data_IF_679002310119
#
_entry.id   IF_679002310119
#
_cell.length_a   1.000
_cell.length_b   1.000
_cell.length_c   1.000
_cell.angle_alpha   90.00
_cell.angle_beta   90.00
_cell.angle_gamma   90.00
#
_symmetry.space_group_name_H-M   'P 1'
#
loop_
_entity.id
_entity.type
_entity.pdbx_description
1 polymer ?
#
# COMPACT_ATOMS: atom_id res chain seq x y z
N UNK A 1 25.74 5.77 16.60
CA UNK A 1 25.50 4.28 17.54
C UNK A 1 24.03 4.43 17.79
N UNK A 2 23.55 5.67 18.92
CA UNK A 2 22.03 6.09 19.17
C UNK A 2 21.02 5.57 18.28
N UNK A 3 21.08 6.13 16.79
CA UNK A 3 20.00 5.82 15.94
C UNK A 3 20.06 4.44 15.08
N UNK A 4 20.55 3.65 14.81
CA UNK A 4 20.76 1.88 14.98
C UNK A 4 19.62 1.36 16.51
N UNK A 5 19.83 1.95 17.23
CA UNK A 5 19.45 1.87 18.75
C UNK A 5 18.24 1.72 18.91
N UNK A 6 17.94 3.00 18.43
CA UNK A 6 16.41 3.36 18.26
C UNK A 6 15.26 2.76 17.24
N UNK A 7 15.89 2.24 15.60
CA UNK A 7 15.47 1.42 14.85
C UNK A 7 15.22 0.27 15.41
N UNK A 8 16.27 -0.56 16.10
CA UNK A 8 16.26 -2.08 16.73
C UNK A 8 15.06 -2.03 17.38
N UNK A 9 14.90 -0.67 18.28
CA UNK A 9 13.74 -0.78 19.42
C UNK A 9 12.45 -0.82 19.26
N UNK A 10 12.36 0.21 17.84
CA UNK A 10 11.32 0.55 17.16
C UNK A 10 10.94 -0.82 16.38
N UNK A 11 11.40 -2.01 15.92
CA UNK A 11 10.91 -3.05 14.86
C UNK A 11 10.54 -3.98 16.52
N UNK A 12 11.80 -4.27 17.65
CA UNK A 12 11.10 -4.67 18.70
C UNK A 12 9.80 -4.53 19.07
N UNK A 13 8.93 -3.42 19.02
CA UNK A 13 7.95 -3.11 19.09
C UNK A 13 6.70 -3.34 18.30
N UNK A 14 7.50 -3.84 16.86
CA UNK A 14 6.19 -4.12 15.80
C UNK A 14 6.55 -2.50 15.07
N UNK A 15 7.08 -2.01 14.83
CA UNK A 15 6.78 -0.34 14.32
C UNK A 15 7.92 0.20 13.42
N UNK A 16 7.48 -0.06 12.23
CA UNK A 16 8.78 0.27 10.97
C UNK A 16 8.78 2.38 11.20
N UNK A 17 10.14 2.44 11.03
CA UNK A 17 10.47 3.96 11.07
C UNK A 17 11.37 3.68 10.16
N UNK A 18 11.08 5.00 8.92
CA UNK A 18 12.44 5.54 7.65
C UNK A 18 12.91 5.84 7.96
N UNK A 19 14.69 4.95 7.88
CA UNK A 19 16.15 5.93 8.19
C UNK A 19 16.10 6.56 6.46
N UNK A 20 16.47 7.80 6.91
CA UNK A 20 16.99 8.68 5.93
C UNK A 20 18.47 8.86 5.69
N UNK A 21 19.04 7.15 6.21
CA UNK A 21 20.83 7.37 6.32
C UNK A 21 21.22 9.10 6.53
N UNK A 22 20.79 10.01 7.38
CA UNK A 22 21.72 11.41 7.55
C UNK A 22 21.50 11.18 8.95
N UNK A 23 21.31 10.38 9.78
CA UNK A 23 21.05 10.54 11.25
C UNK A 23 19.79 11.07 11.70
N UNK A 24 18.25 11.39 10.71
CA UNK A 24 17.37 11.88 11.11
C UNK A 24 16.22 10.30 10.51
N UNK A 25 15.19 10.22 11.46
CA UNK A 25 14.16 9.62 10.93
C UNK A 25 12.97 10.21 10.82
N UNK A 26 12.44 9.14 10.12
CA UNK A 26 10.71 9.44 9.29
C UNK A 26 9.78 8.89 10.19
N UNK A 27 8.96 9.57 10.72
CA UNK A 27 7.46 9.03 10.78
C UNK A 27 6.40 9.87 10.47
N UNK A 28 5.31 8.84 9.69
CA UNK A 28 4.23 8.62 9.29
C UNK A 28 3.21 8.23 9.57
N UNK A 29 2.33 8.83 10.26
CA UNK A 29 1.09 8.56 11.00
C UNK A 29 -0.07 8.48 10.09
N UNK A 30 -1.19 7.64 10.38
CA UNK A 30 -2.36 7.88 9.51
C UNK A 30 -3.58 7.08 10.31
N UNK A 31 -4.58 6.97 9.81
CA UNK A 31 -6.48 7.04 10.05
C UNK A 31 -6.13 5.57 10.92
N UNK A 32 -5.67 4.97 10.83
CA UNK A 32 -5.10 3.86 11.90
C UNK A 32 -4.45 3.84 12.92
N UNK A 33 -3.69 5.27 13.52
CA UNK A 33 -2.84 5.05 14.14
C UNK A 33 -3.57 5.53 15.57
N UNK A 34 -4.49 4.56 16.54
CA UNK A 34 -4.53 5.08 18.11
C UNK A 34 -3.80 5.92 18.64
N UNK A 35 -4.17 6.27 19.90
CA UNK A 35 -3.36 7.04 21.05
C UNK A 35 -2.10 6.29 21.22
N UNK A 36 -2.24 4.48 21.60
CA UNK A 36 -1.99 3.79 22.63
C UNK A 36 -0.36 3.76 21.67
N UNK A 37 -0.38 3.73 19.74
CA UNK A 37 0.60 3.96 19.38
C UNK A 37 1.51 5.13 19.45
N UNK A 38 0.92 6.07 19.70
CA UNK A 38 1.64 7.25 20.05
C UNK A 38 2.50 7.04 21.56
N UNK A 39 1.82 6.26 22.31
CA UNK A 39 2.53 6.02 23.83
C UNK A 39 3.45 5.54 23.54
N UNK A 40 3.48 3.98 22.92
CA UNK A 40 4.73 3.05 22.27
C UNK A 40 5.60 3.72 21.92
N UNK A 41 5.59 4.92 20.72
CA UNK A 41 6.42 5.93 20.24
C UNK A 41 7.04 6.34 21.13
N UNK A 42 6.39 7.60 21.90
CA UNK A 42 7.13 8.04 23.12
C UNK A 42 8.29 7.30 24.56
N UNK A 43 8.07 6.01 24.66
CA UNK A 43 8.44 5.19 24.95
C UNK A 43 9.96 4.53 24.33
N UNK A 44 9.63 4.66 22.88
CA UNK A 44 10.63 3.79 22.18
C UNK A 44 11.52 4.93 21.93
N UNK A 45 11.64 6.39 22.05
CA UNK A 45 12.21 7.75 21.63
C UNK A 45 12.65 7.89 22.89
N UNK A 46 12.13 7.64 24.34
CA UNK A 46 12.80 7.84 25.90
C UNK A 46 13.69 6.82 26.27
N UNK A 47 14.06 5.73 25.21
CA UNK A 47 14.37 5.07 25.55
C UNK A 47 14.35 4.18 26.21
N UNK A 48 12.87 3.86 26.46
CA UNK A 48 12.17 2.58 27.93
C UNK A 48 11.89 3.74 29.34
N UNK A 49 12.20 4.65 29.22
CA UNK A 49 12.01 5.80 30.15
C UNK A 49 10.53 5.86 30.05
N UNK A 50 9.56 6.14 31.10
CA UNK A 50 8.15 6.65 30.72
C UNK A 50 8.41 7.82 30.64
N UNK A 51 7.68 8.42 29.67
CA UNK A 51 7.37 9.99 30.05
C UNK A 51 6.26 10.17 30.94
N UNK A 52 6.42 11.63 31.73
CA UNK A 52 5.44 11.92 32.85
C UNK A 52 3.78 12.27 32.32
N UNK A 53 4.08 12.09 30.93
CA UNK A 53 2.89 12.77 30.43
C UNK A 53 2.35 11.19 29.60
N UNK A 54 1.04 11.29 29.05
CA UNK A 54 0.06 10.51 27.84
C UNK A 54 -0.32 11.13 26.47
N UNK A 55 -0.81 10.88 25.78
CA UNK A 55 -0.87 11.18 24.24
C UNK A 55 -2.56 12.17 24.78
N UNK A 56 -3.59 11.63 25.74
CA UNK A 56 -4.46 12.12 25.60
C UNK A 56 -3.99 13.74 26.21
N UNK A 57 -3.36 13.90 27.40
CA UNK A 57 -3.13 14.83 27.86
C UNK A 57 -1.96 15.98 27.56
N UNK A 58 -1.08 15.30 26.46
CA UNK A 58 -0.79 16.45 25.18
C UNK A 58 -1.53 16.85 24.58
N UNK A 59 -2.12 16.25 24.02
CA UNK A 59 -3.67 17.17 23.33
C UNK A 59 -4.23 17.89 23.83
N UNK A 60 -4.88 17.85 25.05
CA UNK A 60 -5.62 18.96 26.01
C UNK A 60 -4.62 19.52 26.07
N UNK A 61 -3.48 19.58 25.99
CA UNK A 61 -2.63 20.92 26.53
C UNK A 61 -2.20 21.38 25.63
N UNK A 62 -2.45 20.81 24.10
CA UNK A 62 -1.67 21.46 23.28
C UNK A 62 -2.51 22.60 22.56
N UNK A 63 -1.93 23.49 22.19
CA UNK A 63 -2.94 24.30 21.38
C UNK A 63 -3.64 23.93 19.71
N UNK A 64 -4.58 23.75 19.40
CA UNK A 64 -5.02 23.77 18.17
C UNK A 64 -3.85 23.81 17.06
N UNK A 65 -3.51 22.86 16.25
CA UNK A 65 -3.01 22.57 15.05
C UNK A 65 -3.40 23.64 13.77
N UNK A 66 -2.51 25.15 13.33
CA UNK A 66 -3.26 25.68 13.04
C UNK A 66 -2.08 25.53 11.48
N UNK A 67 -2.37 25.08 10.42
CA UNK A 67 -2.03 24.84 9.26
C UNK A 67 -1.98 26.12 8.98
N UNK A 68 -0.59 26.52 7.96
CA UNK A 68 0.08 27.50 7.72
C UNK A 68 -1.00 28.24 6.10
N UNK A 69 -0.89 29.44 6.38
CA UNK A 69 -2.29 30.06 5.71
C UNK A 69 -2.03 29.74 3.89
N UNK A 70 -0.96 29.33 3.68
CA UNK A 70 -0.93 28.87 2.33
C UNK A 70 -1.32 27.48 1.89
N UNK A 71 -1.45 26.22 2.64
CA UNK A 71 -1.89 24.98 2.96
C UNK A 71 -3.31 24.90 3.55
N UNK A 72 -3.98 26.25 4.09
CA UNK A 72 -5.08 26.31 4.73
C UNK A 72 -6.11 26.46 3.68
N UNK A 73 -6.98 25.08 3.20
CA UNK A 73 -7.94 24.79 2.03
C UNK A 73 -8.90 25.74 2.67
N UNK A 74 -9.70 26.60 1.15
CA UNK A 74 -10.45 27.63 1.32
C UNK A 74 -11.52 27.49 0.83
N UNK A 75 -11.51 26.42 -0.03
CA UNK A 75 -12.46 26.19 -1.02
C UNK A 75 -13.46 24.89 -0.93
N UNK A 76 -14.61 24.84 -0.89
CA UNK A 76 -15.49 24.04 -0.51
C UNK A 76 -15.41 22.80 -1.67
N UNK A 77 -15.66 21.19 -1.06
CA UNK A 77 -15.42 20.22 -1.96
C UNK A 77 -16.40 18.96 -1.59
N UNK A 78 -16.60 18.18 -2.29
CA UNK A 78 -17.70 17.04 -2.11
C UNK A 78 -18.84 17.79 -2.18
N UNK A 79 -19.28 19.13 -3.01
CA UNK A 79 -20.69 19.63 -2.59
C UNK A 79 -21.69 19.23 -3.63
N UNK A 80 -21.53 18.39 -4.56
CA UNK A 80 -22.25 17.39 -5.49
C UNK A 80 -23.24 16.60 -4.32
N UNK A 81 -24.54 16.36 -4.55
CA UNK A 81 -25.51 15.66 -3.80
C UNK A 81 -25.23 14.15 -3.30
N UNK A 82 -24.43 13.62 -4.41
CA UNK A 82 -23.83 12.24 -4.10
C UNK A 82 -23.12 12.00 -3.04
N UNK A 83 -22.28 12.74 -2.41
CA UNK A 83 -21.35 12.86 -1.18
C UNK A 83 -22.57 12.97 -0.12
N UNK A 84 -23.38 13.49 -0.20
CA UNK A 84 -24.19 13.76 1.15
C UNK A 84 -25.38 13.26 1.35
N UNK A 85 -25.48 12.13 0.57
CA UNK A 85 -26.76 11.29 0.70
C UNK A 85 -26.86 9.95 1.33
N UNK A 86 -25.33 9.66 1.21
CA UNK A 86 -24.83 8.17 1.32
C UNK A 86 -24.04 8.03 2.77
N UNK A 87 -24.58 8.41 3.74
CA UNK A 87 -23.75 8.22 4.69
C UNK A 87 -24.29 7.07 6.18
N UNK A 88 -25.31 6.49 6.19
CA UNK A 88 -25.14 5.39 6.64
C UNK A 88 -24.70 4.23 6.02
N UNK A 89 -24.34 3.07 6.61
CA UNK A 89 -24.26 1.58 6.13
C UNK A 89 -25.03 1.34 5.35
N UNK A 90 -26.95 1.23 5.29
CA UNK A 90 -27.56 0.82 5.39
C UNK A 90 -28.11 2.10 3.55
N UNK A 91 -27.84 3.22 3.77
CA UNK A 91 -27.97 3.47 2.63
C UNK A 91 -26.79 3.55 1.46
N UNK A 92 -25.40 3.44 2.25
CA UNK A 92 -24.23 2.98 1.41
C UNK A 92 -24.52 1.66 0.39
N UNK A 93 -24.80 0.36 1.19
CA UNK A 93 -24.99 -0.30 0.93
C UNK A 93 -26.15 -0.52 -0.70
N UNK A 94 -27.22 0.07 -0.15
CA UNK A 94 -28.42 0.04 -1.52
C UNK A 94 -27.83 0.77 -2.48
N UNK A 95 -27.00 1.86 -2.30
CA UNK A 95 -26.41 2.38 -3.76
C UNK A 95 -25.59 2.21 -4.31
N UNK A 96 -24.46 1.07 -3.53
CA UNK A 96 -23.71 0.16 -4.23
C UNK A 96 -24.69 -0.72 -4.99
N UNK A 97 -25.74 -1.58 -4.51
CA UNK A 97 -26.00 -2.58 -5.18
C UNK A 97 -27.41 -2.22 -6.49
N UNK A 98 -27.57 -0.39 -5.97
CA UNK A 98 -28.16 -0.30 -7.34
C UNK A 98 -27.35 -0.03 -8.68
N UNK A 99 -25.86 0.27 -8.06
CA UNK A 99 -25.23 0.34 -9.30
C UNK A 99 -24.58 -0.80 -10.03
N UNK A 100 -24.85 -1.94 -9.20
CA UNK A 100 -24.04 -3.08 -9.36
C UNK A 100 -25.22 -3.99 -10.83
N UNK A 101 -26.34 -3.48 -9.99
CA UNK A 101 -27.61 -4.08 -11.11
C UNK A 101 -27.58 -3.41 -12.30
N UNK A 102 -26.84 -2.28 -12.53
CA UNK A 102 -26.99 -1.43 -14.07
C UNK A 102 -25.98 -2.11 -14.79
N UNK A 103 -24.94 -2.95 -14.18
CA UNK A 103 -23.51 -3.45 -14.77
C UNK A 103 -23.88 -5.14 -14.92
N UNK A 104 -23.72 -5.04 -16.36
CA UNK A 104 -23.29 -6.62 -16.73
C UNK A 104 -22.33 -7.43 -16.49
N UNK A 105 -22.35 -8.21 -15.55
CA UNK A 105 -21.09 -9.01 -15.76
C UNK A 105 -20.87 -10.71 -15.57
N UNK A 106 -19.65 -11.12 -15.34
CA UNK A 106 -19.75 -12.22 -15.25
C UNK A 106 -21.27 -13.43 -14.38
N UNK A 107 -21.16 -12.82 -13.67
CA UNK A 107 -21.86 -13.55 -12.85
C UNK A 107 -23.46 -13.54 -13.27
N UNK A 108 -23.76 -13.20 -14.51
CA UNK A 108 -25.34 -12.86 -15.45
C UNK A 108 -24.96 -13.94 -16.32
N UNK A 109 -23.81 -13.59 -17.62
CA UNK A 109 -23.79 -13.83 -18.54
C UNK A 109 -22.13 -13.99 -19.16
N UNK A 110 -21.86 -14.70 -20.01
CA UNK A 110 -20.72 -14.93 -20.82
C UNK A 110 -20.92 -12.81 -21.45
N UNK A 111 -19.34 -12.95 -21.36
CA UNK A 111 -19.23 -11.25 -22.21
C UNK A 111 -18.27 -11.50 -23.52
N UNK A 112 -18.75 -12.08 -24.70
CA UNK A 112 -17.11 -12.31 -25.54
C UNK A 112 -16.34 -11.46 -26.26
N UNK A 113 -15.50 -10.88 -25.00
CA UNK A 113 -14.46 -9.83 -25.67
C UNK A 113 -13.27 -10.55 -26.26
N UNK A 114 -13.33 -10.27 -27.41
CA UNK A 114 -11.83 -10.74 -28.02
C UNK A 114 -10.81 -9.75 -27.36
N UNK A 115 -9.48 -10.47 -27.23
CA UNK A 115 -8.56 -10.06 -26.45
C UNK A 115 -8.42 -9.94 -25.28
N UNK A 116 -9.56 -9.78 -24.69
CA UNK A 116 -9.65 -9.37 -23.23
C UNK A 116 -10.02 -10.83 -22.09
N UNK A 117 -10.06 -11.92 -22.71
CA UNK A 117 -9.98 -12.99 -22.11
C UNK A 117 -10.65 -13.33 -21.11
N UNK A 118 -11.98 -12.85 -20.82
CA UNK A 118 -12.92 -12.71 -19.81
C UNK A 118 -13.30 -14.50 -19.14
N UNK A 119 -12.14 -14.76 -18.54
CA UNK A 119 -12.22 -16.49 -17.73
C UNK A 119 -12.51 -16.34 -16.80
N UNK A 120 -13.44 -17.25 -15.97
CA UNK A 120 -13.51 -17.40 -14.23
C UNK A 120 -11.95 -16.85 -13.46
N UNK A 121 -13.00 -16.04 -12.83
CA UNK A 121 -11.73 -15.38 -11.72
C UNK A 121 -12.82 -16.28 -10.54
N UNK A 122 -11.67 -17.11 -10.19
CA UNK A 122 -12.48 -18.14 -8.97
C UNK A 122 -12.19 -17.71 -7.34
N UNK A 123 -13.27 -17.98 -6.58
CA UNK A 123 -13.47 -17.48 -5.28
C UNK A 123 -12.41 -17.66 -4.39
N UNK A 124 -11.69 -18.97 -4.88
CA UNK A 124 -10.34 -19.55 -3.91
C UNK A 124 -9.02 -18.55 -4.08
N UNK A 125 -8.98 -17.83 -5.68
CA UNK A 125 -8.02 -17.23 -5.88
C UNK A 125 -8.12 -16.15 -5.52
N UNK A 126 -9.37 -15.12 -5.16
CA UNK A 126 -9.31 -13.83 -4.93
C UNK A 126 -9.40 -13.77 -3.56
N UNK A 127 -9.83 -14.70 -2.38
CA UNK A 127 -9.79 -14.87 -0.62
C UNK A 127 -8.65 -14.32 -0.28
N UNK A 128 -7.31 -14.51 -0.99
CA UNK A 128 -6.09 -14.32 -0.62
C UNK A 128 -5.60 -13.12 -0.70
N UNK A 129 -6.30 -12.42 -1.12
CA UNK A 129 -5.80 -11.15 -1.80
C UNK A 129 -6.08 -10.14 -0.82
N UNK A 130 -7.18 -10.91 0.27
CA UNK A 130 -7.84 -9.63 1.67
C UNK A 130 -7.16 -10.02 2.52
N UNK A 131 -6.55 -10.84 2.77
CA UNK A 131 -5.88 -11.38 4.31
C UNK A 131 -4.89 -10.06 4.59
N UNK A 132 -4.46 -10.11 5.83
CA UNK A 132 -3.79 -9.08 6.26
C UNK A 132 -2.58 -9.07 5.76
N UNK A 133 -2.02 -10.02 5.66
CA UNK A 133 -0.39 -10.83 6.00
C UNK A 133 -0.29 -10.77 4.08
N UNK A 134 -1.22 -10.47 3.48
CA UNK A 134 -0.90 -9.62 1.94
C UNK A 134 -1.60 -8.27 1.92
N UNK A 135 -2.50 -8.22 1.93
CA UNK A 135 -2.99 -6.53 2.36
C UNK A 135 -2.29 -5.83 2.87
N UNK A 136 -2.07 -6.12 4.26
CA UNK A 136 -1.53 -5.04 4.81
C UNK A 136 -0.48 -5.18 5.24
N UNK A 137 0.60 -4.83 4.25
CA UNK A 137 2.46 -4.72 4.51
C UNK A 137 2.70 -3.94 3.44
N UNK A 138 3.52 -2.43 4.27
CA UNK A 138 3.74 -2.09 3.36
C UNK A 138 5.03 -1.81 2.34
N UNK A 139 4.83 -1.81 1.50
CA UNK A 139 5.90 -2.11 0.02
C UNK A 139 7.40 -1.73 0.28
N UNK A 140 7.84 -0.74 1.43
CA UNK A 140 9.15 -0.59 2.03
C UNK A 140 9.47 -1.03 3.44
N UNK A 141 8.74 -1.94 3.78
CA UNK A 141 8.69 -3.17 5.06
C UNK A 141 10.47 -3.62 4.91
N UNK A 142 10.87 -3.98 5.93
CA UNK A 142 12.39 -4.73 6.08
C UNK A 142 11.98 -6.20 5.23
N UNK A 143 12.88 -7.07 4.54
CA UNK A 143 12.76 -7.55 4.04
C UNK A 143 12.45 -9.20 4.71
N UNK A 144 13.13 -9.09 5.79
CA UNK A 144 12.66 -9.71 7.01
C UNK A 144 11.34 -10.24 7.18
N UNK A 145 10.67 -9.30 6.81
CA UNK A 145 9.07 -9.06 7.49
C UNK A 145 8.11 -9.56 5.97
N UNK A 146 9.01 -9.65 5.19
CA UNK A 146 8.31 -10.08 3.51
C UNK A 146 8.58 -11.65 3.04
N UNK A 147 9.40 -12.64 4.06
CA UNK A 147 9.66 -13.90 3.67
C UNK A 147 8.63 -14.77 2.89
N UNK A 148 7.33 -14.80 3.15
CA UNK A 148 6.14 -14.68 2.21
C UNK A 148 6.24 -14.47 1.34
N UNK A 149 6.46 -13.03 0.82
CA UNK A 149 6.55 -12.76 -0.41
C UNK A 149 7.01 -13.33 -1.32
N UNK A 150 8.52 -13.46 -0.85
CA UNK A 150 9.69 -13.31 -1.32
C UNK A 150 9.53 -15.20 -1.66
N UNK A 151 8.70 -15.96 -0.99
CA UNK A 151 8.14 -17.22 -1.38
C UNK A 151 7.44 -17.37 -2.90
N UNK A 152 6.15 -16.33 -2.75
CA UNK A 152 5.18 -16.13 -4.01
C UNK A 152 5.59 -15.93 -5.15
N UNK A 153 6.84 -14.60 -5.00
CA UNK A 153 7.39 -13.96 -6.23
C UNK A 153 8.49 -14.87 -7.02
N UNK A 154 8.95 -15.96 -6.09
CA UNK A 154 9.71 -16.81 -6.86
C UNK A 154 9.12 -17.89 -7.19
N UNK A 155 8.45 -18.36 -6.86
CA UNK A 155 7.24 -19.33 -7.46
C UNK A 155 6.59 -18.46 -8.18
N UNK A 156 5.86 -17.47 -8.29
CA UNK A 156 5.40 -17.03 -9.65
C UNK A 156 6.30 -16.77 -11.08
N UNK A 157 7.51 -16.69 -10.56
CA UNK A 157 8.73 -15.88 -11.82
C UNK A 157 9.42 -17.55 -12.00
N UNK A 158 9.55 -18.23 -11.48
CA UNK A 158 9.36 -19.73 -12.13
C UNK A 158 8.32 -20.35 -13.34
N UNK A 159 7.27 -20.31 -12.34
CA UNK A 159 5.80 -20.84 -13.24
C UNK A 159 5.80 -19.88 -14.55
N UNK A 160 6.33 -18.72 -14.46
CA UNK A 160 5.78 -18.13 -15.57
C UNK A 160 7.24 -18.19 -16.69
N UNK A 161 8.82 -18.50 -16.00
CA UNK A 161 9.93 -18.50 -17.25
C UNK A 161 9.31 -19.97 -17.09
N UNK A 162 9.01 -21.03 -16.41
CA UNK A 162 8.70 -21.99 -17.71
C UNK A 162 7.42 -22.13 -18.65
N UNK A 163 6.58 -21.28 -18.40
CA UNK A 163 5.54 -21.44 -19.44
C UNK A 163 6.05 -20.90 -20.75
N UNK A 164 6.66 -19.92 -20.61
CA UNK A 164 7.10 -18.51 -21.76
C UNK A 164 8.04 -19.50 -22.23
N UNK A 165 9.08 -20.23 -21.70
CA UNK A 165 10.69 -20.33 -22.16
C UNK A 165 11.80 -19.95 -21.82
N UNK A 166 11.12 -18.28 -21.27
CA UNK A 166 12.17 -17.44 -20.90
C UNK A 166 13.33 -17.75 -19.80
N UNK A 167 14.34 -16.97 -20.05
CA UNK A 167 15.34 -17.35 -18.62
C UNK A 167 14.89 -16.78 -17.45
N UNK A 168 14.08 -15.92 -17.28
CA UNK A 168 13.88 -14.94 -16.26
C UNK A 168 12.73 -14.17 -16.75
N UNK A 169 11.95 -13.77 -15.86
CA UNK A 169 10.64 -12.86 -15.56
C UNK A 169 10.68 -11.82 -14.65
N UNK A 170 10.41 -10.65 -14.82
CA UNK A 170 9.79 -9.81 -13.71
C UNK A 170 8.35 -9.46 -13.17
N UNK A 171 8.32 -8.67 -12.44
CA UNK A 171 6.78 -8.74 -11.27
C UNK A 171 6.87 -7.37 -11.21
N UNK A 172 7.36 -6.82 -12.06
CA UNK A 172 7.50 -4.51 -11.39
C UNK A 172 6.13 -4.70 -12.48
N UNK A 173 6.09 -4.83 -13.77
CA UNK A 173 5.23 -3.99 -14.38
C UNK A 173 3.61 -4.82 -13.95
N UNK A 174 2.54 -3.24 -13.75
CA UNK A 174 1.53 -3.32 -12.91
C UNK A 174 0.59 -3.68 -14.60
N UNK A 175 1.08 -3.49 -15.41
CA UNK A 175 0.18 -3.75 -16.61
C UNK A 175 0.55 -4.01 -17.84
N UNK A 176 -0.23 -4.95 -19.02
CA UNK A 176 0.59 -5.46 -20.35
C UNK A 176 1.66 -3.91 -20.87
N UNK A 177 0.63 -2.95 -20.98
CA UNK A 177 1.09 -1.67 -21.79
C UNK A 177 2.73 -1.02 -20.93
N UNK A 178 2.91 -1.39 -19.88
CA UNK A 178 3.70 -1.26 -19.13
C UNK A 178 5.42 -2.00 -18.98
N UNK A 179 4.06 -3.37 -19.15
CA UNK A 179 5.22 -4.84 -19.67
C UNK A 179 6.37 -4.52 -20.84
N UNK A 180 4.84 -4.10 -22.26
CA UNK A 180 5.95 -3.48 -23.37
C UNK A 180 6.98 -2.69 -23.36
N UNK A 181 6.55 -1.43 -22.50
CA UNK A 181 7.54 0.00 -22.07
C UNK A 181 8.87 -0.86 -21.34
N UNK A 182 8.73 -1.38 -20.53
CA UNK A 182 9.83 -2.52 -19.76
C UNK A 182 10.74 -3.45 -20.15
N UNK A 183 10.00 -4.01 -21.77
CA UNK A 183 10.65 -5.10 -22.12
C UNK A 183 11.66 -4.41 -23.28
N UNK A 184 11.66 -3.53 -24.19
CA UNK A 184 12.91 -2.81 -24.75
C UNK A 184 14.50 -2.85 -23.82
N UNK A 185 15.78 -3.07 -24.22
CA UNK A 185 16.06 -2.39 -25.57
C UNK A 185 16.12 -3.72 -26.49
N UNK A 186 15.43 -3.57 -27.81
CA UNK A 186 15.93 -4.37 -28.73
C UNK A 186 17.26 -3.65 -29.05
N UNK A 187 18.17 -4.28 -29.22
CA UNK A 187 19.81 -3.55 -29.32
C UNK A 187 20.18 -2.64 -28.57
N UNK A 188 20.62 -2.90 -27.44
CA UNK A 188 22.07 -1.86 -26.76
C UNK A 188 23.42 -2.19 -26.75
N UNK A 189 23.28 -4.06 -27.32
CA UNK A 189 24.33 -4.82 -27.10
C UNK A 189 24.78 -5.14 -28.76
N UNK A 190 24.47 -4.65 -29.95
CA UNK A 190 25.03 -4.38 -30.61
C UNK A 190 25.95 -3.57 -31.05
N UNK A 191 27.61 -3.53 -31.72
CA UNK A 191 28.19 -2.41 -31.71
C UNK A 191 27.40 -1.49 -32.60
N UNK A 192 27.24 -0.38 -32.09
CA UNK A 192 27.06 0.78 -32.78
C UNK A 192 28.42 1.06 -33.92
N UNK A 193 28.17 0.74 -34.89
CA UNK A 193 28.91 0.58 -36.68
C UNK A 193 29.19 2.20 -36.73
N UNK A 194 30.38 2.70 -35.82
CA UNK A 194 30.90 3.83 -37.06
C UNK A 194 30.74 4.66 -37.87
N UNK A 195 30.48 4.85 -38.50
CA UNK A 195 30.55 6.06 -39.71
C UNK A 195 30.78 7.16 -39.34
#
# INVERSE_FOLDING_TARGET
>A
MVQKDLLARAVSHGINLRDFKDGTVGIALDEVTPPADLEELFLIFAAGNEPDFDAEELARNSEPFELPGWANRKTPYLEHEVFNSYHSETEMLRYLHKLESRDLSLNTSMIPLGSCTMKLNATSQMEGVTWPDIGRIHPFAPSDQMEGYEIIFSDLERWLAEITGFTATSLQPNSGAQGEYAGPPSDSSLPRRSG
#
